data_IF_993435528869
#
_entry.id   IF_993435528869
#
_cell.length_a   1.000
_cell.length_b   1.000
_cell.length_c   1.000
_cell.angle_alpha   90.00
_cell.angle_beta   90.00
_cell.angle_gamma   90.00
#
_symmetry.space_group_name_H-M   'P 1'
#
loop_
_entity.id
_entity.type
_entity.pdbx_description
1 polymer ?
#
# COMPACT_ATOMS: atom_id res chain seq x y z
N UNK A 1 -7.36 -22.31 -13.06
CA UNK A 1 -6.73 -21.51 -12.97
C UNK A 1 -6.71 -20.27 -12.00
N UNK A 2 -5.21 -19.99 -11.64
CA UNK A 2 -5.05 -19.39 -10.33
C UNK A 2 -5.83 -18.10 -10.86
N UNK A 3 -6.97 -17.62 -9.87
CA UNK A 3 -7.75 -16.29 -10.10
C UNK A 3 -6.68 -15.21 -9.44
N UNK A 4 -5.93 -14.05 -10.51
CA UNK A 4 -5.59 -13.44 -9.93
C UNK A 4 -6.42 -12.45 -8.80
N UNK A 5 -5.83 -11.65 -8.03
CA UNK A 5 -6.60 -10.25 -7.46
C UNK A 5 -5.94 -9.19 -8.43
N UNK A 6 -7.33 -8.20 -7.94
CA UNK A 6 -6.97 -6.79 -9.12
C UNK A 6 -6.98 -5.90 -8.14
N UNK A 7 -5.99 -4.93 -7.61
CA UNK A 7 -5.29 -4.47 -6.61
C UNK A 7 -5.60 -2.70 -7.52
N UNK A 8 -6.38 -1.83 -6.66
CA UNK A 8 -6.70 -0.80 -7.83
C UNK A 8 -5.61 0.39 -7.00
N UNK A 9 -4.85 1.49 -7.04
CA UNK A 9 -3.92 2.18 -6.31
C UNK A 9 -5.15 3.20 -6.93
N UNK A 10 -5.27 4.25 -5.95
CA UNK A 10 -5.42 6.04 -6.51
C UNK A 10 -4.65 6.69 -5.43
N UNK A 11 -4.54 7.74 -6.09
CA UNK A 11 -3.58 9.06 -5.54
C UNK A 11 -3.84 9.98 -5.90
N UNK A 12 -4.43 11.00 -5.11
CA UNK A 12 -5.41 12.55 -5.34
C UNK A 12 -4.49 13.10 -4.62
N UNK A 13 -3.94 14.05 -4.80
CA UNK A 13 -3.40 15.27 -4.32
C UNK A 13 -3.61 16.77 -4.14
N UNK A 14 -4.61 16.83 -3.33
CA UNK A 14 -5.30 18.40 -3.17
C UNK A 14 -6.73 18.53 -4.11
N UNK A 15 -6.83 19.40 -5.02
CA UNK A 15 -7.70 19.57 -5.58
C UNK A 15 -7.23 18.67 -6.98
N UNK A 16 -6.28 17.66 -7.44
CA UNK A 16 -5.83 17.54 -8.72
C UNK A 16 -6.36 16.35 -9.47
N UNK A 17 -6.98 15.83 -10.05
CA UNK A 17 -7.37 15.22 -10.51
C UNK A 17 -6.65 13.79 -10.49
N UNK A 18 -7.41 12.17 -9.75
CA UNK A 18 -7.42 11.33 -9.27
C UNK A 18 -6.48 10.92 -10.40
N UNK A 19 -5.47 10.01 -9.91
CA UNK A 19 -4.22 9.39 -10.79
C UNK A 19 -4.98 7.65 -9.88
N UNK A 20 -4.88 6.85 -11.43
CA UNK A 20 -5.37 5.38 -10.97
C UNK A 20 -4.66 4.63 -11.53
N UNK A 21 -4.24 3.45 -10.96
CA UNK A 21 -3.37 2.49 -11.53
C UNK A 21 -4.42 0.90 -11.00
N UNK A 22 -4.43 0.06 -11.78
CA UNK A 22 -4.46 -1.55 -11.46
C UNK A 22 -3.83 -2.27 -11.65
N UNK A 23 -3.16 -3.16 -11.12
CA UNK A 23 -2.25 -3.96 -10.41
C UNK A 23 -2.89 -5.83 -10.55
N UNK A 24 -2.78 -6.57 -10.99
CA UNK A 24 -2.69 -7.77 -11.00
C UNK A 24 -2.08 -8.79 -10.11
N UNK A 25 -2.05 -9.06 -9.28
CA UNK A 25 -1.43 -10.12 -8.58
C UNK A 25 -1.84 -11.52 -7.82
N UNK A 26 -1.44 -12.41 -8.19
CA UNK A 26 -1.31 -14.10 -7.61
C UNK A 26 -1.66 -13.96 -6.03
N UNK A 27 -2.71 -14.70 -5.57
CA UNK A 27 -3.36 -15.17 -4.15
C UNK A 27 -1.99 -15.29 -3.72
N UNK A 28 -0.63 -16.05 -3.93
CA UNK A 28 0.19 -16.35 -3.12
C UNK A 28 1.40 -15.03 -2.93
N UNK A 29 1.25 -14.10 -3.55
CA UNK A 29 1.91 -13.00 -3.91
C UNK A 29 1.01 -11.69 -2.30
N UNK A 30 -0.25 -11.81 -2.25
CA UNK A 30 -0.99 -11.02 -1.41
C UNK A 30 -1.12 -11.54 0.17
N UNK A 31 -0.71 -12.72 0.23
CA UNK A 31 -0.44 -13.88 1.22
C UNK A 31 0.19 -13.12 2.72
N UNK A 32 -0.66 -13.20 3.66
CA UNK A 32 0.39 -12.61 4.72
C UNK A 32 -0.19 -10.66 5.23
N UNK A 33 0.28 -10.37 3.40
CA UNK A 33 -0.06 -8.48 3.35
C UNK A 33 -1.33 -8.12 3.65
N UNK A 34 -2.65 -8.82 3.02
CA UNK A 34 -3.86 -8.67 3.58
C UNK A 34 -4.34 -8.07 5.30
N UNK A 35 -4.13 -8.85 5.88
CA UNK A 35 -3.88 -8.61 7.59
C UNK A 35 -2.90 -7.37 7.61
N UNK A 36 -2.19 -6.98 6.96
CA UNK A 36 -0.35 -6.36 7.26
C UNK A 36 -1.33 -4.69 6.41
N UNK A 37 -2.14 -5.03 5.59
CA UNK A 37 -2.39 -4.14 4.57
C UNK A 37 -3.70 -3.06 5.42
N UNK A 38 -4.18 -3.57 7.00
CA UNK A 38 -4.98 -2.69 7.92
C UNK A 38 -3.94 -1.78 8.62
N UNK A 39 -2.81 -2.82 8.98
CA UNK A 39 -1.04 -1.46 9.63
C UNK A 39 -0.99 -0.01 8.72
N UNK A 40 -1.04 -0.51 7.31
CA UNK A 40 -1.07 0.59 5.94
C UNK A 40 -1.90 1.76 6.50
N UNK A 41 -3.28 1.34 6.76
CA UNK A 41 -3.79 2.50 7.17
C UNK A 41 -3.94 3.64 7.95
N UNK A 42 -3.49 2.06 9.67
CA UNK A 42 -3.09 2.66 10.85
C UNK A 42 -2.04 3.90 10.70
N UNK A 43 -0.91 3.45 10.02
CA UNK A 43 0.49 3.63 10.08
C UNK A 43 0.58 5.24 8.94
N UNK A 44 -0.38 5.21 8.35
CA UNK A 44 -0.22 6.79 7.56
C UNK A 44 -0.74 7.40 8.34
N UNK A 45 -1.78 7.29 8.93
CA UNK A 45 -2.62 7.87 10.31
C UNK A 45 -1.49 9.09 11.16
N UNK A 46 -0.60 7.70 11.46
CA UNK A 46 0.65 8.19 12.80
C UNK A 46 1.19 9.06 12.08
N UNK A 47 1.49 8.72 10.91
CA UNK A 47 2.68 9.46 10.41
C UNK A 47 1.84 10.94 9.70
N UNK A 48 1.26 10.76 9.26
CA UNK A 48 0.83 11.90 9.49
C UNK A 48 0.24 13.18 10.64
N UNK A 49 0.40 12.37 11.80
CA UNK A 49 -0.04 13.00 13.45
C UNK A 49 1.62 13.48 13.94
N UNK A 50 2.91 12.59 12.57
CA UNK A 50 4.32 13.25 13.31
C UNK A 50 3.96 12.05 14.78
N UNK A 51 3.82 10.79 14.81
CA UNK A 51 3.85 9.49 15.81
C UNK A 51 4.46 8.71 15.71
N UNK A 52 4.85 8.24 14.56
CA UNK A 52 5.63 7.12 13.89
C UNK A 52 6.63 6.81 14.75
N UNK A 53 6.85 5.32 15.37
CA UNK A 53 8.24 4.94 16.06
C UNK A 53 9.09 5.56 15.02
N UNK A 54 10.74 5.87 15.48
CA UNK A 54 11.99 5.67 14.25
C UNK A 54 11.95 4.28 13.77
N UNK A 55 12.30 4.00 12.60
CA UNK A 55 12.59 2.45 12.00
C UNK A 55 11.54 1.67 11.81
N UNK A 56 10.39 2.00 11.94
CA UNK A 56 9.36 1.37 11.41
C UNK A 56 9.27 1.27 10.01
N UNK A 57 9.09 -0.27 9.63
CA UNK A 57 8.85 -0.62 8.32
C UNK A 57 7.63 -1.21 7.94
N UNK A 58 6.85 -0.62 6.95
CA UNK A 58 5.65 -1.35 6.58
C UNK A 58 5.48 -1.62 5.28
N UNK A 59 4.49 -2.69 4.75
CA UNK A 59 4.51 -2.81 3.04
C UNK A 59 3.83 -1.40 2.49
N UNK A 60 4.16 -1.88 1.66
CA UNK A 60 4.20 -0.09 0.47
C UNK A 60 3.89 -0.98 -1.07
N UNK A 61 3.21 -0.20 -2.26
CA UNK A 61 3.17 -0.51 -4.07
C UNK A 61 4.23 0.57 -3.97
N UNK A 62 5.52 0.43 -4.80
CA UNK A 62 5.80 1.30 -5.22
C UNK A 62 5.35 2.35 -6.46
N UNK A 63 6.02 2.99 -7.74
CA UNK A 63 5.57 3.58 -8.77
C UNK A 63 5.27 2.18 -10.13
N UNK A 64 6.00 1.22 -9.66
CA UNK A 64 5.48 0.30 -10.91
C UNK A 64 5.04 -0.42 -10.58
N UNK A 65 4.63 -0.54 -9.38
CA UNK A 65 3.22 -1.81 -9.24
C UNK A 65 3.64 -3.08 -8.13
N UNK A 66 5.12 -2.92 -7.81
CA UNK A 66 5.34 -3.68 -7.18
C UNK A 66 5.31 -3.85 -5.37
N UNK A 67 4.94 -4.54 -4.87
CA UNK A 67 5.19 -4.62 -3.24
C UNK A 67 6.27 -4.63 -2.98
N UNK A 68 6.48 -3.54 -1.73
CA UNK A 68 7.62 -3.43 -1.41
C UNK A 68 7.68 -3.31 0.40
N UNK A 69 8.71 -2.32 0.79
CA UNK A 69 8.44 -2.31 2.04
C UNK A 69 9.09 -0.56 2.22
N UNK A 70 8.74 0.40 3.33
CA UNK A 70 8.85 1.37 3.40
C UNK A 70 9.50 1.82 5.25
N UNK A 71 10.52 2.59 5.45
CA UNK A 71 10.32 2.91 6.87
C UNK A 71 10.57 4.34 6.77
N UNK A 72 10.33 5.10 7.78
CA UNK A 72 10.23 6.25 8.34
C UNK A 72 11.32 6.99 9.36
#
# INVERSE_FOLDING_TARGET
>A
HQHGMTVTKTLQEGEAEPQCWSFIYSRAELQGLLPEGASLLLLRVLACRREAPPGLVFPTINTEGHLCTASY
#
